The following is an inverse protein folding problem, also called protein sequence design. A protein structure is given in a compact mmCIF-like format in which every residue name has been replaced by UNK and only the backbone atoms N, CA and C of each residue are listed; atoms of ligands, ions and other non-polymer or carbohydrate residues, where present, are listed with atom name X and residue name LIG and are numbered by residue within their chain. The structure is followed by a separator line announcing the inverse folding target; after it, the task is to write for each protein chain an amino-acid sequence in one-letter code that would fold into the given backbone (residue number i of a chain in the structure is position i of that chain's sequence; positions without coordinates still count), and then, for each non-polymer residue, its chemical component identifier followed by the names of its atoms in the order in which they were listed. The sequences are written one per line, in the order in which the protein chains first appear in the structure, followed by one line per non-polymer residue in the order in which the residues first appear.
data_IF_061782501688
#
_entry.id   IF_061782501688
#
_cell.length_a   1.000
_cell.length_b   1.000
_cell.length_c   1.000
_cell.angle_alpha   90.00
_cell.angle_beta   90.00
_cell.angle_gamma   90.00
#
_symmetry.space_group_name_H-M   'P 1'
#
loop_
_entity.id
_entity.type
_entity.pdbx_description
1 polymer ?
#
# COMPACT_ATOMS: atom_id res chain seq x y z
N UNK A 1 -18.47 -5.96 6.91
CA UNK A 1 -18.69 -6.52 5.56
C UNK A 1 -17.39 -5.60 4.95
N UNK A 2 -16.64 -5.13 4.89
CA UNK A 2 -14.94 -4.20 4.33
C UNK A 2 -13.93 -4.80 4.25
N UNK A 3 -14.20 -5.67 5.37
CA UNK A 3 -12.87 -6.60 5.70
C UNK A 3 -12.49 -7.31 4.48
N UNK A 4 -13.22 -8.32 3.93
CA UNK A 4 -12.66 -9.15 2.67
C UNK A 4 -12.38 -8.49 1.49
N UNK A 5 -12.78 -7.70 1.56
CA UNK A 5 -12.62 -6.69 0.11
C UNK A 5 -11.55 -5.81 0.51
N UNK A 6 -10.72 -5.88 1.47
CA UNK A 6 -9.57 -5.47 1.81
C UNK A 6 -8.34 -6.55 1.86
N UNK A 7 -8.33 -7.21 2.22
CA UNK A 7 -7.63 -8.77 1.75
C UNK A 7 -7.37 -9.48 0.40
N UNK A 8 -8.95 -9.35 -0.34
CA UNK A 8 -8.58 -9.33 -1.71
C UNK A 8 -7.96 -8.19 -2.86
N UNK A 9 -8.50 -7.27 -2.44
CA UNK A 9 -7.68 -5.87 -2.93
C UNK A 9 -5.93 -5.94 -2.48
N UNK A 10 -5.55 -5.90 -1.42
CA UNK A 10 -4.52 -6.35 -1.14
C UNK A 10 -3.67 -7.55 -2.15
N UNK A 11 -4.13 -8.90 -2.29
CA UNK A 11 -4.18 -9.49 -2.87
C UNK A 11 -3.67 -9.60 -4.32
N UNK A 12 -4.37 -8.70 -4.92
CA UNK A 12 -4.72 -8.61 -6.50
C UNK A 12 -3.75 -7.31 -6.34
N UNK A 13 -3.39 -6.32 -5.81
CA UNK A 13 -2.04 -5.57 -6.12
C UNK A 13 -1.13 -6.06 -5.61
N UNK A 14 -0.76 -6.29 -4.47
CA UNK A 14 0.51 -7.76 -4.61
C UNK A 14 0.87 -8.45 -5.71
N UNK A 15 -0.12 -9.42 -6.26
CA UNK A 15 0.22 -10.09 -7.08
C UNK A 15 0.39 -9.17 -8.82
N UNK A 16 -0.12 -8.26 -9.31
CA UNK A 16 0.23 -7.07 -10.02
C UNK A 16 1.81 -6.57 -9.58
N UNK A 17 2.32 -6.21 -8.92
CA UNK A 17 3.43 -5.84 -8.43
C UNK A 17 4.86 -6.59 -8.44
N UNK A 18 4.55 -8.21 -7.90
CA UNK A 18 5.19 -9.33 -7.86
C UNK A 18 5.86 -9.91 -9.63
N UNK A 19 4.34 -9.99 -10.10
CA UNK A 19 4.68 -9.70 -11.85
C UNK A 19 4.93 -9.24 -12.74
N UNK A 20 6.01 -8.16 -12.08
CA UNK A 20 6.76 -6.93 -12.66
C UNK A 20 8.48 -7.79 -12.90
N UNK A 21 8.63 -9.11 -11.93
CA UNK A 21 9.79 -9.76 -11.22
C UNK A 21 10.16 -10.76 -11.86
N UNK A 22 9.45 -11.35 -13.04
CA UNK A 22 9.92 -12.30 -13.63
C UNK A 22 9.90 -13.36 -12.75
N UNK A 23 9.67 -13.91 -11.58
CA UNK A 23 10.26 -14.71 -10.69
C UNK A 23 10.74 -13.70 -9.32
N UNK A 24 10.93 -14.45 -8.18
CA UNK A 24 11.74 -13.89 -7.25
C UNK A 24 11.79 -15.21 -6.28
N UNK A 25 13.52 -14.81 -5.98
CA UNK A 25 13.96 -16.18 -5.00
C UNK A 25 13.39 -16.02 -3.44
N UNK A 26 13.00 -17.22 -3.38
CA UNK A 26 12.20 -17.86 -1.97
C UNK A 26 12.52 -17.35 -0.94
N UNK A 27 14.28 -16.94 -0.95
CA UNK A 27 14.55 -16.65 0.21
C UNK A 27 14.58 -15.14 0.71
N UNK A 28 13.53 -14.63 -0.28
CA UNK A 28 13.70 -12.90 -0.06
C UNK A 28 11.85 -12.24 -0.46
N UNK A 29 11.41 -13.67 -0.89
CA UNK A 29 9.37 -13.65 -0.81
C UNK A 29 9.17 -12.85 0.38
N UNK A 30 9.60 -13.13 2.01
CA UNK A 30 8.95 -12.34 2.85
C UNK A 30 9.36 -10.65 2.32
N UNK A 31 10.49 -10.00 2.45
CA UNK A 31 11.11 -9.06 2.12
C UNK A 31 10.08 -7.86 1.04
N UNK A 32 9.72 -8.81 -0.12
CA UNK A 32 8.73 -8.83 -1.14
C UNK A 32 6.94 -8.45 -0.97
N UNK A 33 6.67 -9.16 0.14
CA UNK A 33 5.73 -8.92 0.47
C UNK A 33 5.40 -7.90 1.63
N UNK A 34 6.31 -7.67 2.32
CA UNK A 34 7.15 -6.38 3.30
C UNK A 34 6.37 -5.40 2.71
N UNK A 35 7.36 -5.08 1.13
CA UNK A 35 6.73 -3.89 0.91
C UNK A 35 5.49 -3.70 0.20
N UNK A 36 5.03 -5.25 -0.39
CA UNK A 36 3.53 -4.89 -0.71
C UNK A 36 2.49 -4.46 0.51
N UNK A 37 2.93 -4.78 1.40
CA UNK A 37 2.45 -4.60 2.65
C UNK A 37 2.18 -2.88 2.75
N UNK A 38 3.75 -2.42 3.04
CA UNK A 38 3.99 -0.47 3.35
C UNK A 38 3.41 0.14 2.07
N UNK A 39 3.38 -0.27 1.03
CA UNK A 39 2.75 -0.25 -0.47
C UNK A 39 1.11 0.24 -0.87
N UNK A 40 0.72 -0.66 0.40
CA UNK A 40 -0.46 -0.74 -0.26
C UNK A 40 -1.43 0.50 1.34
N UNK A 41 -0.46 0.22 2.39
CA UNK A 41 -0.74 1.10 3.49
C UNK A 41 -0.42 2.51 3.07
N UNK A 42 0.23 2.61 1.78
CA UNK A 42 1.18 4.41 2.33
C UNK A 42 1.56 4.90 1.08
N UNK A 43 0.74 3.98 0.11
CA UNK A 43 1.30 4.07 -1.53
C UNK A 43 0.24 5.37 -1.94
N UNK A 44 -0.74 5.96 -1.68
CA UNK A 44 -1.48 7.40 -1.82
C UNK A 44 -0.91 8.35 -1.32
N UNK A 45 0.35 9.25 -2.11
CA UNK A 45 0.69 9.99 -1.53
C UNK A 45 -0.08 11.65 -1.60
N UNK A 46 -0.99 11.25 -2.52
CA UNK A 46 -2.35 12.02 -2.81
C UNK A 46 -3.47 12.27 -1.76
N UNK A 47 -3.24 11.10 -1.40
CA UNK A 47 -4.35 11.01 0.04
C UNK A 47 -3.44 11.58 1.13
N UNK A 48 -2.20 11.00 1.66
CA UNK A 48 -1.59 11.33 3.02
C UNK A 48 -1.65 13.34 2.62
N UNK A 49 -0.91 13.98 1.52
CA UNK A 49 -0.82 15.32 1.19
C UNK A 49 -2.03 16.22 1.50
N UNK A 50 -3.00 15.28 1.13
CA UNK A 50 -4.82 15.88 1.20
C UNK A 50 -4.76 16.09 2.92
N UNK A 51 -4.61 14.83 3.73
CA UNK A 51 -4.68 14.90 4.85
C UNK A 51 -3.95 16.37 5.74
N UNK A 52 -2.59 16.12 5.38
CA UNK A 52 -1.73 16.70 5.99
C UNK A 52 -1.97 18.42 5.93
N UNK A 53 -2.77 18.82 4.30
CA UNK A 53 -3.06 20.24 4.03
C UNK A 53 -4.32 20.44 5.02
N UNK A 54 -5.19 19.53 5.59
CA UNK A 54 -6.67 19.79 6.02
C UNK A 54 -5.83 19.34 7.82
N UNK A 55 -5.19 19.15 8.08
CA UNK A 55 -4.43 19.45 9.61
C UNK A 55 -3.63 20.64 9.58
N UNK A 56 -2.93 20.99 8.23
CA UNK A 56 -2.09 22.58 8.92
C UNK A 56 -3.40 23.53 8.28
N UNK A 57 -4.21 23.38 8.08
CA UNK A 57 -5.82 24.53 7.72
C UNK A 57 -6.11 24.50 8.89
N UNK A 58 -6.46 23.52 9.82
CA UNK A 58 -7.60 23.45 10.88
C UNK A 58 -6.45 23.84 12.24
N UNK A 59 -5.58 24.17 12.06
CA UNK A 59 -4.29 24.45 13.33
C UNK A 59 -3.74 25.79 13.30
N UNK A 60 -4.43 26.79 11.64
CA UNK A 60 -4.30 27.43 11.68
C UNK A 60 -5.76 28.57 11.68
N UNK A 61 -6.72 27.87 12.34
CA UNK A 61 -7.95 28.69 12.47
C UNK A 61 -8.01 28.21 13.98
#
# INVERSE_FOLDING_TARGET
QNHVNGIENFGNQAKRHLRKFNGIPKAHFELYLKECEWRFNHGNLKSQISILKQLVKGSLS
#
